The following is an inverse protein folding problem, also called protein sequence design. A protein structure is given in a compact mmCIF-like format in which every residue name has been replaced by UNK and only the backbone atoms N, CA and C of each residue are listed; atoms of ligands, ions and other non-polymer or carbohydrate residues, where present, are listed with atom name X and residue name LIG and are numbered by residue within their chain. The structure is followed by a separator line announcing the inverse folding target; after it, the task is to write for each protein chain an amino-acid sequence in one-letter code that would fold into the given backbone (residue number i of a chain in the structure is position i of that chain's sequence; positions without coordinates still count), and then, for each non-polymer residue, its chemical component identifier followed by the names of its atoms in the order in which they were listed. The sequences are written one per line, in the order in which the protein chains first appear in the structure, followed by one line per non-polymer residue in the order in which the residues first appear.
data_IF_334986741190
#
_entry.id   IF_334986741190
#
_cell.length_a   1.000
_cell.length_b   1.000
_cell.length_c   1.000
_cell.angle_alpha   90.00
_cell.angle_beta   90.00
_cell.angle_gamma   90.00
#
_symmetry.space_group_name_H-M   'P 1'
#
loop_
_entity.id
_entity.type
_entity.pdbx_description
1 polymer ?
#
# COMPACT_ATOMS: atom_id res chain seq x y z
N UNK A 1 1.63 -0.93 -25.35
CA UNK A 1 0.19 -1.20 -25.70
C UNK A 1 -0.53 -0.42 -24.44
N UNK A 2 -0.83 1.00 -24.03
CA UNK A 2 -1.47 1.97 -23.04
C UNK A 2 -3.09 1.08 -23.26
N UNK A 3 -3.57 0.82 -22.86
CA UNK A 3 -5.35 0.20 -23.15
C UNK A 3 -5.71 1.40 -22.51
N UNK A 4 -7.05 1.80 -23.47
CA UNK A 4 -7.15 2.98 -23.64
C UNK A 4 -8.63 2.46 -22.46
N UNK A 5 -8.62 3.08 -21.80
CA UNK A 5 -9.49 3.09 -20.27
C UNK A 5 -11.15 3.37 -20.86
N UNK A 6 -11.86 2.16 -20.45
CA UNK A 6 -12.93 2.77 -21.45
C UNK A 6 -13.96 3.88 -20.42
N UNK A 7 -14.74 4.69 -20.78
CA UNK A 7 -15.71 5.67 -20.27
C UNK A 7 -16.27 5.74 -19.52
N UNK A 8 -16.59 3.88 -18.83
CA UNK A 8 -16.89 3.85 -17.39
C UNK A 8 -16.07 3.66 -16.44
N UNK A 9 -14.88 3.65 -17.08
CA UNK A 9 -13.76 3.29 -16.31
C UNK A 9 -12.98 4.36 -15.67
N UNK A 10 -13.07 5.48 -16.69
CA UNK A 10 -12.73 6.40 -16.12
C UNK A 10 -13.85 7.74 -15.60
N UNK A 11 -14.48 7.26 -15.57
CA UNK A 11 -16.12 7.75 -14.57
C UNK A 11 -16.03 7.45 -13.16
N UNK A 12 -15.41 5.82 -12.79
CA UNK A 12 -15.58 5.12 -11.53
C UNK A 12 -14.66 5.54 -11.19
N UNK A 13 -13.18 5.24 -11.89
CA UNK A 13 -12.23 6.26 -11.20
C UNK A 13 -11.89 7.71 -10.64
N UNK A 14 -12.80 8.49 -11.42
CA UNK A 14 -12.74 9.75 -11.03
C UNK A 14 -14.36 9.95 -9.73
N UNK A 15 -15.26 9.14 -9.61
CA UNK A 15 -15.85 9.16 -8.61
C UNK A 15 -14.94 8.86 -7.37
N UNK A 16 -14.04 7.59 -7.60
CA UNK A 16 -13.39 7.16 -6.49
C UNK A 16 -12.69 8.56 -6.39
N UNK A 17 -11.63 9.36 -6.61
CA UNK A 17 -10.97 9.96 -6.60
C UNK A 17 -11.68 10.87 -5.59
N UNK A 18 -12.33 11.95 -5.91
CA UNK A 18 -13.43 12.50 -5.38
C UNK A 18 -14.09 11.93 -3.84
N UNK A 19 -14.07 11.19 -3.33
CA UNK A 19 -14.74 10.30 -2.38
C UNK A 19 -13.56 10.23 -1.53
N UNK A 20 -12.46 9.38 -1.96
CA UNK A 20 -11.08 9.84 -1.45
C UNK A 20 -10.25 11.47 -0.87
N UNK A 21 -10.70 12.10 -1.66
CA UNK A 21 -10.63 13.73 -1.70
C UNK A 21 -11.52 14.52 -0.81
N UNK A 22 -12.53 14.46 -0.46
CA UNK A 22 -13.73 14.66 0.79
C UNK A 22 -13.07 14.15 1.34
N UNK A 23 -12.40 12.85 1.88
CA UNK A 23 -12.55 11.99 3.27
C UNK A 23 -11.09 12.53 3.81
N UNK A 24 -10.29 12.48 3.03
CA UNK A 24 -8.84 13.31 3.39
C UNK A 24 -8.94 13.90 4.02
N UNK A 25 -9.66 15.37 3.28
CA UNK A 25 -10.10 16.61 3.61
C UNK A 25 -10.63 16.64 5.02
N UNK A 26 -11.68 16.31 5.12
CA UNK A 26 -12.89 16.01 6.45
C UNK A 26 -11.61 15.53 7.41
N UNK A 27 -11.16 14.81 7.39
CA UNK A 27 -10.19 13.54 8.49
C UNK A 27 -9.00 14.68 8.85
N UNK A 28 -8.40 15.44 7.79
CA UNK A 28 -7.32 16.38 7.88
C UNK A 28 -8.01 17.35 9.27
N UNK A 29 -8.79 17.70 8.84
CA UNK A 29 -9.35 19.11 9.31
C UNK A 29 -10.51 18.86 10.51
N UNK A 30 -11.06 17.66 10.93
CA UNK A 30 -11.75 17.29 11.95
C UNK A 30 -11.18 15.72 12.58
N UNK A 31 -10.19 15.45 12.41
CA UNK A 31 -9.96 13.91 13.24
C UNK A 31 -10.47 13.04 12.35
N UNK A 32 -10.06 11.69 12.54
CA UNK A 32 -10.82 10.88 11.60
C UNK A 32 -11.98 10.51 12.46
N UNK A 33 -12.18 9.99 13.45
CA UNK A 33 -13.20 9.43 14.55
C UNK A 33 -14.53 10.03 14.56
N UNK A 34 -14.51 11.73 13.88
CA UNK A 34 -15.43 12.76 14.48
C UNK A 34 -16.40 12.81 12.71
N UNK A 35 -15.47 12.33 12.34
CA UNK A 35 -16.15 12.24 10.37
C UNK A 35 -17.11 11.07 10.30
N UNK A 36 -18.09 11.25 9.94
CA UNK A 36 -18.98 9.77 9.26
C UNK A 36 -19.46 9.60 8.08
N UNK A 37 -19.29 8.66 7.15
CA UNK A 37 -19.15 7.70 5.96
C UNK A 37 -20.65 8.98 5.00
N UNK A 38 -21.53 9.42 5.41
CA UNK A 38 -22.08 9.71 5.42
C UNK A 38 -22.10 11.47 4.85
N UNK A 39 -21.17 12.27 6.08
CA UNK A 39 -20.64 13.29 5.37
C UNK A 39 -19.53 13.44 4.48
N UNK A 40 -19.21 12.20 4.41
CA UNK A 40 -18.05 12.15 3.36
C UNK A 40 -18.74 11.88 1.62
N UNK A 41 -19.86 11.15 1.65
CA UNK A 41 -20.82 10.72 0.26
C UNK A 41 -21.47 12.13 0.20
N UNK A 42 -22.16 12.98 0.93
CA UNK A 42 -22.40 14.52 0.99
C UNK A 42 -21.21 15.69 0.08
N UNK A 43 -20.30 15.51 0.73
CA UNK A 43 -18.63 16.63 0.85
C UNK A 43 -18.46 16.68 -1.11
N UNK A 44 -18.54 14.56 -0.88
CA UNK A 44 -17.96 14.16 -2.43
C UNK A 44 -19.19 14.33 -3.51
N UNK A 45 -20.36 14.93 -3.02
CA UNK A 45 -21.39 15.00 -4.11
C UNK A 45 -21.45 13.93 -4.78
N UNK A 46 -22.42 12.77 -3.65
CA UNK A 46 -22.50 11.21 -4.27
C UNK A 46 -23.25 10.65 -3.09
N UNK A 47 -24.56 9.79 -3.26
CA UNK A 47 -25.32 8.94 -3.13
C UNK A 47 -24.10 7.82 -1.79
N UNK A 48 -24.53 7.88 -0.50
CA UNK A 48 -23.96 6.60 0.41
C UNK A 48 -23.76 5.10 0.01
N UNK A 49 -24.88 4.98 -0.72
CA UNK A 49 -24.79 3.62 -2.04
C UNK A 49 -24.08 3.80 -2.69
N UNK A 50 -23.42 4.53 -3.16
CA UNK A 50 -22.15 4.67 -4.81
C UNK A 50 -21.01 4.91 -3.31
N UNK A 51 -20.99 5.42 -2.66
CA UNK A 51 -19.73 5.40 -1.78
C UNK A 51 -19.70 3.73 -1.31
N UNK A 52 -20.64 3.00 -1.06
CA UNK A 52 -20.24 1.40 -0.04
C UNK A 52 -20.22 1.25 -1.39
N UNK A 53 -20.23 0.92 -2.70
CA UNK A 53 -20.19 -0.05 -4.61
C UNK A 53 -18.28 0.54 -4.35
N UNK A 54 -17.74 1.65 -4.40
CA UNK A 54 -16.62 2.03 -4.60
C UNK A 54 -15.46 1.37 -3.37
N UNK A 55 -15.74 1.25 -2.41
CA UNK A 55 -15.25 1.56 -1.17
C UNK A 55 -16.60 0.05 0.23
N UNK A 56 -16.74 -0.76 -0.07
CA UNK A 56 -16.86 -1.94 0.64
C UNK A 56 -16.43 -2.31 2.07
N UNK A 57 -15.40 -1.92 2.16
CA UNK A 57 -13.96 -2.06 3.35
C UNK A 57 -14.15 -1.26 3.98
N UNK A 58 -15.41 -0.16 3.81
CA UNK A 58 -15.45 1.12 4.49
C UNK A 58 -14.74 2.56 4.54
N UNK A 59 -15.15 3.60 5.83
CA UNK A 59 -14.72 4.32 6.28
C UNK A 59 -12.75 4.77 6.01
N UNK A 60 -11.91 3.46 6.57
CA UNK A 60 -10.35 2.91 6.25
C UNK A 60 -9.90 3.31 4.99
N UNK A 61 -10.86 2.72 4.38
CA UNK A 61 -10.49 2.65 2.34
C UNK A 61 -10.10 3.64 2.26
N UNK A 62 -11.08 4.65 2.14
CA UNK A 62 -10.98 5.87 1.72
C UNK A 62 -10.02 7.13 1.93
N UNK A 63 -9.42 6.67 3.28
CA UNK A 63 -7.82 7.19 2.94
C UNK A 63 -6.80 6.55 2.35
N UNK A 64 -7.39 5.35 1.67
CA UNK A 64 -6.01 5.00 0.26
C UNK A 64 -6.71 4.66 -0.66
N UNK A 65 -8.02 5.33 -1.19
CA UNK A 65 -8.04 5.77 -2.40
C UNK A 65 -8.32 4.39 -3.45
N UNK A 66 -7.23 3.77 -3.03
CA UNK A 66 -6.86 2.95 -4.34
C UNK A 66 -7.93 1.65 -4.37
N UNK A 67 -8.29 1.64 -5.92
CA UNK A 67 -9.00 -0.08 -6.31
C UNK A 67 -8.26 -0.65 -6.82
N UNK A 68 -6.88 -0.29 -6.77
CA UNK A 68 -5.52 -0.63 -7.62
C UNK A 68 -5.60 -2.71 -7.04
N UNK A 69 -5.03 -3.33 -7.67
CA UNK A 69 -4.84 -4.44 -6.92
C UNK A 69 -3.16 -4.87 -6.51
N UNK A 70 -3.15 -3.98 -5.40
CA UNK A 70 -2.09 -4.46 -4.95
C UNK A 70 -0.78 -5.37 -5.20
N UNK A 71 -1.62 -6.69 -5.26
CA UNK A 71 -0.72 -7.53 -5.41
C UNK A 71 -0.12 -7.80 -6.22
N UNK A 72 -1.27 -7.60 -7.66
CA UNK A 72 -0.52 -7.54 -8.70
C UNK A 72 0.15 -6.49 -9.13
N UNK A 73 0.40 -5.28 -8.60
CA UNK A 73 1.13 -4.37 -9.27
C UNK A 73 2.36 -4.88 -8.17
N UNK A 74 2.21 -5.40 -7.01
CA UNK A 74 3.47 -6.09 -6.83
C UNK A 74 4.66 -7.15 -7.46
N UNK A 75 3.64 -7.80 -7.87
CA UNK A 75 3.88 -9.17 -8.47
C UNK A 75 4.70 -8.66 -10.03
N UNK A 76 4.11 -7.60 -10.95
CA UNK A 76 4.29 -6.65 -11.51
C UNK A 76 5.69 -6.04 -11.47
N UNK A 77 5.82 -5.25 -10.89
CA UNK A 77 7.18 -5.14 -10.54
C UNK A 77 8.57 -5.76 -10.23
N UNK A 78 8.18 -6.94 -9.16
CA UNK A 78 9.33 -8.24 -9.27
C UNK A 78 9.44 -8.50 -10.43
N UNK A 79 8.11 -8.49 -11.52
CA UNK A 79 8.38 -9.42 -12.90
C UNK A 79 9.80 -8.50 -13.58
N UNK A 80 8.98 -7.21 -13.75
CA UNK A 80 9.59 -5.90 -14.79
C UNK A 80 10.92 -5.62 -14.10
N UNK A 81 11.67 -6.17 -13.21
CA UNK A 81 12.70 -5.51 -12.99
C UNK A 81 13.80 -5.80 -13.85
N UNK A 82 14.97 -4.44 -13.94
CA UNK A 82 16.01 -4.87 -14.29
C UNK A 82 16.89 -6.30 -14.28
N UNK A 83 17.32 -6.66 -14.97
CA UNK A 83 18.10 -8.50 -15.13
C UNK A 83 19.16 -8.03 -14.00
N UNK A 84 19.78 -6.88 -13.61
CA UNK A 84 20.97 -6.64 -12.66
C UNK A 84 20.44 -6.09 -10.80
N UNK A 85 18.74 -6.08 -11.07
CA UNK A 85 18.44 -5.71 -10.16
C UNK A 85 17.39 -6.72 -9.16
N UNK A 86 18.23 -7.33 -8.24
CA UNK A 86 17.64 -8.44 -7.34
C UNK A 86 15.88 -8.39 -6.86
N UNK A 87 15.05 -9.37 -6.50
CA UNK A 87 14.08 -9.40 -6.35
C UNK A 87 13.80 -8.28 -4.73
N UNK A 88 14.53 -8.36 -4.02
CA UNK A 88 14.15 -7.79 -2.44
C UNK A 88 14.03 -6.00 -2.88
N UNK A 89 15.84 -5.85 -3.78
CA UNK A 89 15.55 -4.44 -3.86
C UNK A 89 14.51 -4.16 -4.95
N UNK A 90 13.53 -4.54 -6.15
CA UNK A 90 12.51 -4.03 -6.85
C UNK A 90 11.34 -4.32 -5.56
N UNK A 91 10.97 -4.77 -4.56
CA UNK A 91 9.85 -5.07 -3.17
C UNK A 91 10.34 -3.80 -2.32
N UNK A 92 11.62 -3.53 -1.99
CA UNK A 92 12.05 -2.07 -0.99
C UNK A 92 11.48 -0.96 -2.20
N UNK A 93 11.70 -1.34 -3.35
CA UNK A 93 11.42 0.36 -4.07
C UNK A 93 10.00 0.70 -3.77
N UNK A 94 9.75 -1.08 -4.56
CA UNK A 94 7.67 -0.70 -4.40
C UNK A 94 6.74 -0.13 -3.49
N UNK A 95 7.50 -0.71 -1.74
CA UNK A 95 6.85 -0.32 -0.51
C UNK A 95 7.01 0.97 -0.43
N UNK A 96 8.56 1.14 -0.99
CA UNK A 96 9.21 2.82 -0.82
C UNK A 96 8.07 4.00 -1.41
N UNK A 97 7.51 3.98 -2.68
CA UNK A 97 7.00 4.37 -3.79
C UNK A 97 5.36 4.36 -3.17
N UNK A 98 5.27 3.28 -2.41
CA UNK A 98 3.52 3.26 -2.28
C UNK A 98 3.28 3.40 -0.51
N UNK A 99 4.21 3.91 -0.01
CA UNK A 99 3.91 4.48 1.49
C UNK A 99 4.79 5.50 2.35
N UNK A 100 4.69 5.77 3.46
CA UNK A 100 5.37 6.73 4.38
C UNK A 100 7.18 6.93 3.85
N UNK A 101 7.60 6.38 3.25
CA UNK A 101 9.26 6.01 3.49
C UNK A 101 9.98 6.49 1.91
N UNK A 102 9.39 7.03 1.11
CA UNK A 102 10.30 8.01 0.06
C UNK A 102 10.64 9.80 1.07
N UNK A 103 11.44 10.48 0.48
CA UNK A 103 12.32 11.58 0.82
C UNK A 103 11.29 12.37 0.93
N UNK A 104 11.04 12.91 -0.26
CA UNK A 104 10.09 13.62 -0.62
C UNK A 104 8.61 13.90 -1.12
N UNK A 105 8.20 13.84 0.11
CA UNK A 105 6.30 14.17 0.54
C UNK A 105 6.48 15.66 0.65
N UNK A 106 5.08 15.94 -0.18
CA UNK A 106 5.02 17.15 -0.02
C UNK A 106 4.16 17.40 1.33
N UNK A 107 3.70 18.54 2.16
CA UNK A 107 3.12 18.71 3.45
C UNK A 107 2.02 18.17 3.61
N UNK A 108 0.57 17.73 2.25
CA UNK A 108 0.17 17.07 2.46
C UNK A 108 -0.02 15.59 2.35
N UNK A 109 0.72 14.84 1.49
CA UNK A 109 1.12 13.93 1.60
C UNK A 109 1.63 13.32 2.95
N UNK A 110 2.06 14.17 3.94
CA UNK A 110 3.04 14.16 5.38
C UNK A 110 1.68 13.82 5.85
N UNK A 111 0.66 14.86 6.01
CA UNK A 111 -0.27 15.00 6.84
C UNK A 111 -1.04 13.43 6.85
N UNK A 112 -1.37 13.53 5.85
CA UNK A 112 -2.05 11.74 6.08
C UNK A 112 -1.34 10.89 6.40
N UNK A 113 -0.14 10.52 5.39
CA UNK A 113 0.63 9.73 6.80
C UNK A 113 0.90 9.68 8.25
N UNK A 114 1.00 10.82 8.48
CA UNK A 114 0.90 11.33 9.97
C UNK A 114 -0.82 10.78 10.63
N UNK A 115 -1.81 11.09 9.86
CA UNK A 115 -3.34 10.85 10.31
C UNK A 115 -3.15 9.08 10.22
N UNK A 116 -2.57 8.45 9.06
CA UNK A 116 -2.43 6.84 9.02
C UNK A 116 -1.66 6.57 10.44
N UNK A 117 -0.32 6.89 10.79
CA UNK A 117 0.45 6.49 11.82
C UNK A 117 -0.54 6.93 13.30
N UNK A 118 -0.81 8.08 13.53
CA UNK A 118 -1.88 7.97 14.59
C UNK A 118 -3.06 7.92 15.15
N UNK A 119 -4.23 6.87 14.32
CA UNK A 119 -5.10 6.60 13.97
C UNK A 119 -4.79 4.80 13.94
N UNK A 120 -4.83 4.38 15.21
CA UNK A 120 -5.00 2.77 15.46
C UNK A 120 -6.41 2.08 13.73
N UNK A 121 -6.97 2.37 13.73
CA UNK A 121 -7.73 1.61 12.79
C UNK A 121 -7.69 1.63 11.20
N UNK A 122 -6.63 3.16 11.46
CA UNK A 122 -5.68 3.47 9.61
C UNK A 122 -4.91 2.59 9.78
N UNK A 123 -3.97 2.36 10.65
CA UNK A 123 -2.67 1.46 10.74
C UNK A 123 -2.62 0.38 10.89
N UNK A 124 -3.75 -0.34 11.49
CA UNK A 124 -4.33 -1.88 11.18
C UNK A 124 -4.87 -1.77 9.78
N UNK A 125 -4.99 -1.00 9.03
CA UNK A 125 -5.66 -1.28 7.79
C UNK A 125 -4.88 -1.50 6.69
N UNK A 126 -3.95 -0.32 7.05
CA UNK A 126 -2.41 -0.31 5.70
C UNK A 126 -2.00 -1.85 6.41
N UNK A 127 -1.95 -2.12 7.34
CA UNK A 127 -1.33 -3.50 7.84
C UNK A 127 -1.97 -4.58 6.88
N UNK A 128 -2.90 -4.77 7.28
CA UNK A 128 -3.97 -5.85 6.59
C UNK A 128 -3.72 -5.81 4.51
N UNK A 129 -3.54 -4.34 4.03
CA UNK A 129 -3.50 -4.35 2.82
C UNK A 129 -2.43 -5.05 2.12
N UNK A 130 -0.47 -4.54 3.12
CA UNK A 130 0.12 -5.35 2.67
C UNK A 130 -0.21 -6.98 3.02
N UNK A 131 -0.43 -7.19 4.07
CA UNK A 131 -0.25 -8.85 4.59
C UNK A 131 -1.57 -9.99 3.30
N UNK A 132 -2.73 -8.91 2.59
CA UNK A 132 -3.66 -9.42 1.87
C UNK A 132 -2.26 -10.06 0.53
N UNK A 133 -1.26 -9.30 0.32
CA UNK A 133 -0.47 -9.50 -0.16
C UNK A 133 0.59 -10.95 -0.83
N UNK A 134 0.19 -11.29 0.50
CA UNK A 134 1.20 -12.81 1.43
C UNK A 134 1.56 -13.89 0.36
N UNK A 135 0.49 -14.34 -0.19
CA UNK A 135 0.26 -15.94 -1.23
C UNK A 135 0.93 -15.20 -2.49
N UNK A 136 0.59 -13.95 -3.34
CA UNK A 136 0.98 -13.63 -4.20
C UNK A 136 2.61 -13.32 -4.15
N UNK A 137 3.34 -12.89 -3.37
CA UNK A 137 4.11 -12.29 -2.93
C UNK A 137 5.35 -13.31 -2.72
N UNK A 138 4.79 -14.84 -1.97
CA UNK A 138 5.44 -15.88 -2.01
C UNK A 138 5.65 -17.08 -3.34
N UNK A 139 4.21 -16.94 -3.92
CA UNK A 139 4.48 -17.26 -5.71
C UNK A 139 5.18 -16.81 -6.28
N UNK A 140 5.27 -15.31 -6.46
CA UNK A 140 6.61 -14.36 -6.98
C UNK A 140 7.73 -15.01 -6.71
N UNK A 141 8.16 -14.91 -5.39
CA UNK A 141 9.83 -15.07 -5.28
C UNK A 141 9.85 -16.44 -5.34
N UNK A 142 9.10 -17.15 -4.96
CA UNK A 142 9.05 -18.77 -5.95
C UNK A 142 10.02 -19.39 -7.19
N UNK A 143 8.64 -18.46 -8.36
CA UNK A 143 9.10 -18.02 -8.96
C UNK A 143 10.63 -17.66 -9.93
N UNK A 144 10.96 -16.47 -8.95
CA UNK A 144 12.26 -15.94 -9.05
C UNK A 144 13.16 -16.74 -8.70
N UNK A 145 13.01 -17.52 -7.88
CA UNK A 145 14.07 -19.09 -7.21
C UNK A 145 15.16 -18.68 -5.92
N UNK A 146 15.52 -19.21 -5.44
CA UNK A 146 17.00 -18.96 -5.17
C UNK A 146 17.06 -18.36 -3.29
N UNK A 147 15.99 -18.80 -2.77
CA UNK A 147 15.23 -18.09 -1.26
C UNK A 147 15.43 -19.45 -0.58
N UNK A 148 15.71 -20.68 -1.02
CA UNK A 148 15.57 -21.76 -0.15
C UNK A 148 13.92 -22.77 -0.53
N UNK A 149 13.90 -23.21 1.02
CA UNK A 149 12.70 -24.46 0.73
C UNK A 149 11.24 -23.47 1.17
N UNK A 150 10.10 -23.94 0.36
CA UNK A 150 8.72 -22.84 0.48
C UNK A 150 8.47 -22.53 1.68
N UNK A 151 8.66 -22.79 2.56
CA UNK A 151 8.50 -22.27 3.98
C UNK A 151 9.73 -21.80 4.30
N UNK A 152 10.70 -21.13 3.58
CA UNK A 152 11.44 -19.87 4.11
C UNK A 152 11.20 -19.14 3.10
N UNK A 153 10.68 -19.45 2.11
CA UNK A 153 9.81 -18.34 1.10
C UNK A 153 8.62 -17.86 2.01
N UNK A 154 7.50 -18.45 2.17
CA UNK A 154 6.48 -17.86 2.97
C UNK A 154 7.34 -17.31 4.13
N UNK A 155 7.78 -17.46 4.63
CA UNK A 155 8.59 -17.12 5.94
C UNK A 155 9.60 -15.28 5.59
N UNK A 156 9.97 -15.28 4.02
CA UNK A 156 10.66 -14.17 3.46
C UNK A 156 9.29 -13.37 3.35
N UNK A 157 8.18 -13.52 2.15
CA UNK A 157 7.27 -12.95 1.88
C UNK A 157 6.51 -12.36 3.30
N UNK A 158 6.79 -12.94 4.45
CA UNK A 158 5.56 -12.31 5.43
C UNK A 158 6.47 -11.34 6.46
N UNK A 159 7.68 -11.80 6.21
CA UNK A 159 8.28 -10.24 6.79
C UNK A 159 8.57 -9.54 6.42
N UNK A 160 8.94 -9.67 4.54
CA UNK A 160 8.35 -8.65 3.89
C UNK A 160 7.52 -7.28 4.07
N UNK A 161 6.05 -8.11 3.95
CA UNK A 161 5.04 -7.59 4.24
C UNK A 161 4.55 -7.52 5.85
N UNK A 162 5.47 -7.17 6.59
CA UNK A 162 4.94 -6.50 8.11
C UNK A 162 6.24 -5.26 8.21
N UNK A 163 6.80 -5.43 7.47
CA UNK A 163 8.41 -4.90 7.51
C UNK A 163 7.96 -3.26 7.40
N UNK A 164 6.88 -2.76 6.19
CA UNK A 164 6.26 -1.04 6.75
C UNK A 164 5.84 -1.00 7.57
N UNK A 165 5.20 -1.91 8.51
CA UNK A 165 4.91 -1.61 10.02
C UNK A 165 5.25 -1.05 11.00
N UNK A 166 6.61 -2.27 10.97
CA UNK A 166 7.77 -1.73 11.95
C UNK A 166 8.69 -0.63 11.43
N UNK A 167 8.60 -0.49 10.33
CA UNK A 167 9.40 0.59 9.95
C UNK A 167 8.53 1.99 9.96
N UNK A 168 7.56 2.25 10.30
CA UNK A 168 6.80 2.91 10.74
C UNK A 168 6.40 3.68 11.48
N UNK A 169 7.20 2.74 12.85
CA UNK A 169 6.91 3.08 14.04
C UNK A 169 8.68 3.83 14.50
N UNK A 170 9.60 3.77 13.29
CA UNK A 170 10.61 4.85 13.45
C UNK A 170 10.28 6.19 13.08
N UNK A 171 11.23 6.84 14.01
CA UNK A 171 11.44 8.51 13.76
C UNK A 171 11.72 8.64 12.55
N UNK A 172 13.09 7.88 11.50
CA UNK A 172 13.22 7.27 10.45
C UNK A 172 12.43 6.45 9.71
N UNK A 173 11.29 6.63 9.59
CA UNK A 173 10.57 5.37 8.58
C UNK A 173 11.35 4.88 7.61
N UNK A 174 11.99 5.76 6.35
CA UNK A 174 12.73 5.07 4.89
C UNK A 174 13.87 4.41 5.70
N UNK A 175 14.35 5.07 6.66
CA UNK A 175 15.80 4.33 7.21
C UNK A 175 15.87 3.19 7.49
N UNK A 176 14.71 3.08 8.31
CA UNK A 176 14.57 1.71 9.39
C UNK A 176 13.77 0.46 8.23
N UNK A 177 13.14 0.94 6.84
CA UNK A 177 13.14 0.48 5.81
C UNK A 177 14.23 -0.39 5.00
N UNK A 178 14.99 0.38 4.70
CA UNK A 178 16.18 -0.39 4.11
C UNK A 178 17.05 -0.71 5.14
N UNK A 179 17.34 -0.53 6.27
CA UNK A 179 17.79 -1.55 7.51
C UNK A 179 17.48 -2.95 7.59
N UNK A 180 16.03 -3.09 7.60
CA UNK A 180 15.07 -4.47 7.43
C UNK A 180 15.81 -5.11 6.42
N UNK A 181 15.39 -4.18 4.94
CA UNK A 181 15.78 -5.08 4.05
C UNK A 181 17.12 -5.43 3.59
N UNK A 182 18.38 -4.82 4.46
CA UNK A 182 19.84 -5.08 4.09
C UNK A 182 19.78 -6.57 4.76
N UNK A 183 18.89 -6.49 6.23
CA UNK A 183 19.04 -7.79 6.93
C UNK A 183 18.10 -8.81 6.54
N UNK A 184 17.17 -8.42 5.83
CA UNK A 184 16.61 -9.57 4.90
C UNK A 184 17.53 -10.54 3.70
N UNK A 185 18.22 -9.65 3.11
CA UNK A 185 19.09 -9.72 2.31
C UNK A 185 20.56 -10.79 2.85
N UNK A 186 20.82 -10.55 4.18
CA UNK A 186 21.96 -11.27 4.79
C UNK A 186 21.25 -12.24 5.16
N UNK A 187 20.16 -12.68 5.53
CA UNK A 187 19.47 -14.00 5.59
C UNK A 187 18.85 -14.81 4.98
N UNK A 188 18.42 -13.94 3.73
CA UNK A 188 17.63 -14.55 2.27
C UNK A 188 18.90 -14.78 1.41
N UNK A 189 19.84 -14.93 1.30
CA UNK A 189 20.86 -14.57 0.26
C UNK A 189 20.38 -15.43 -1.12
N UNK A 190 19.88 -14.96 -2.50
CA UNK A 190 19.35 -15.44 -3.01
C UNK A 190 20.64 -16.27 -3.62
N UNK A 191 20.11 -17.70 -4.19
CA UNK A 191 21.84 -18.65 -4.25
C UNK A 191 21.05 -18.86 -5.96
N UNK A 192 22.14 -18.86 -6.82
CA UNK A 192 22.22 -19.69 -7.94
C UNK A 192 21.79 -20.84 -8.71
#
# INVERSE_FOLDING_TARGET
MTEEMGRRDRKKAATRQRLTDAAVTLFLARGYDAVTVAEIAEEADTALTTLFAHFPDGKQALVFGDGADRAASLAHAIAERPSEQDALSAVEEFITAHGPFGRDHNTETNAVFNLIRTTPALTEYARQRWVRCQDVLAETLTNVGGYGSPASVDALARFILESPQVAGTHSHPGRALHDIFDRLREGWPQTE
#
